data_IF_502045096077
#
_entry.id   IF_502045096077
#
_cell.length_a   1.000
_cell.length_b   1.000
_cell.length_c   1.000
_cell.angle_alpha   90.00
_cell.angle_beta   90.00
_cell.angle_gamma   90.00
#
_symmetry.space_group_name_H-M   'P 1'
#
loop_
_entity.id
_entity.type
_entity.pdbx_description
1 polymer ?
#
# COMPACT_ATOMS: atom_id res chain seq x y z
N UNK A 1 -11.71 -0.72 1.61
CA UNK A 1 -11.03 -1.74 0.52
C UNK A 1 -12.41 -2.76 0.34
N UNK A 2 -12.84 -3.00 -0.79
CA UNK A 2 -13.63 -4.32 -0.94
C UNK A 2 -13.20 -5.04 -1.76
N UNK A 3 -13.30 -6.41 -1.46
CA UNK A 3 -13.38 -7.28 -2.46
C UNK A 3 -14.51 -7.56 -3.11
N UNK A 4 -14.19 -7.73 -4.80
CA UNK A 4 -15.05 -7.88 -5.70
C UNK A 4 -15.28 -8.67 -6.44
N UNK A 5 -16.18 -9.72 -6.15
CA UNK A 5 -16.56 -11.01 -7.20
C UNK A 5 -17.13 -10.73 -8.61
N UNK A 6 -15.88 -11.53 -9.81
CA UNK A 6 -16.86 -11.20 -11.28
C UNK A 6 -18.18 -12.18 -11.46
N UNK A 7 -19.02 -11.82 -12.18
CA UNK A 7 -20.08 -12.41 -12.78
C UNK A 7 -20.26 -12.10 -14.11
N UNK A 8 -20.60 -13.02 -15.01
CA UNK A 8 -20.73 -13.35 -16.69
C UNK A 8 -22.59 -12.78 -16.80
N UNK A 9 -22.59 -11.84 -17.76
CA UNK A 9 -24.15 -11.81 -18.17
C UNK A 9 -24.59 -12.51 -19.72
N UNK A 10 -25.59 -12.71 -20.25
CA UNK A 10 -26.39 -14.04 -21.34
C UNK A 10 -25.50 -13.33 -22.54
N UNK A 11 -24.83 -11.63 -22.45
CA UNK A 11 -24.50 -11.76 -23.87
C UNK A 11 -22.85 -11.32 -23.83
N UNK A 12 -22.02 -12.40 -22.98
CA UNK A 12 -20.87 -12.52 -22.34
C UNK A 12 -20.14 -11.35 -21.55
N UNK A 13 -20.69 -10.11 -21.28
CA UNK A 13 -20.09 -8.94 -20.66
C UNK A 13 -20.10 -9.59 -19.39
N UNK A 14 -19.28 -8.76 -18.70
CA UNK A 14 -18.09 -9.03 -17.64
C UNK A 14 -19.09 -8.19 -16.51
N UNK A 15 -19.55 -8.53 -15.42
CA UNK A 15 -19.43 -7.53 -13.75
C UNK A 15 -18.88 -7.69 -12.54
N UNK A 16 -18.07 -6.81 -12.20
CA UNK A 16 -17.69 -6.81 -10.77
C UNK A 16 -18.78 -6.20 -9.64
N UNK A 17 -19.01 -7.17 -8.77
CA UNK A 17 -19.74 -6.90 -7.86
C UNK A 17 -18.93 -7.00 -6.52
N UNK A 18 -19.17 -5.85 -5.43
CA UNK A 18 -19.03 -5.84 -4.28
C UNK A 18 -19.38 -7.23 -3.23
N UNK A 19 -18.44 -8.22 -2.37
CA UNK A 19 -18.69 -8.77 -1.73
C UNK A 19 -18.65 -8.65 -0.27
N UNK A 20 -17.17 -8.16 -0.18
CA UNK A 20 -16.29 -8.59 1.21
C UNK A 20 -15.72 -7.54 1.02
N UNK A 21 -16.17 -6.43 2.43
CA UNK A 21 -15.43 -5.25 3.51
C UNK A 21 -14.05 -6.04 3.84
N UNK A 22 -12.94 -5.05 4.69
CA UNK A 22 -11.83 -5.51 5.03
C UNK A 22 -11.97 -4.81 6.48
N UNK A 23 -11.10 -5.29 7.07
CA UNK A 23 -10.99 -3.97 8.51
C UNK A 23 -9.79 -4.85 8.79
N UNK A 24 -9.02 -3.18 9.91
CA UNK A 24 -8.15 -3.58 10.38
C UNK A 24 -8.01 -4.57 11.90
N UNK A 25 -6.94 -5.06 12.30
CA UNK A 25 -7.29 -5.95 14.01
C UNK A 25 -7.99 -4.98 14.95
N UNK A 26 -8.34 -3.85 15.05
CA UNK A 26 -8.76 -3.20 15.80
C UNK A 26 -10.44 -2.74 15.49
N UNK A 27 -10.57 -3.47 14.27
CA UNK A 27 -11.91 -2.97 13.97
C UNK A 27 -12.33 -1.96 12.94
N UNK A 28 -11.37 -1.29 12.61
CA UNK A 28 -11.36 -0.32 11.56
C UNK A 28 -11.81 -0.62 10.37
N UNK A 29 -12.63 -0.17 9.63
CA UNK A 29 -13.29 0.14 8.45
C UNK A 29 -11.91 0.59 7.30
N UNK A 30 -11.70 -0.29 6.34
CA UNK A 30 -10.47 0.73 5.00
C UNK A 30 -11.46 0.62 4.05
N UNK A 31 -12.79 0.64 4.00
CA UNK A 31 -13.65 1.19 2.60
C UNK A 31 -13.53 2.63 2.82
N UNK A 32 -12.85 3.45 1.68
CA UNK A 32 -12.68 4.11 1.61
C UNK A 32 -11.54 4.95 2.67
N UNK A 33 -10.88 4.71 3.29
CA UNK A 33 -9.38 4.72 4.23
C UNK A 33 -8.33 4.81 3.82
N UNK A 34 -7.72 3.76 2.72
CA UNK A 34 -6.90 3.65 2.25
C UNK A 34 -5.81 2.53 3.58
N UNK A 35 -4.53 2.54 3.14
CA UNK A 35 -3.36 1.33 4.06
C UNK A 35 -2.22 3.30 4.39
N UNK A 36 -2.16 3.78 5.16
CA UNK A 36 -1.22 4.76 5.65
C UNK A 36 -0.05 4.56 5.64
N UNK A 37 1.02 5.01 4.96
CA UNK A 37 2.27 4.98 5.11
C UNK A 37 2.78 4.93 6.74
N UNK A 38 3.86 4.10 6.96
CA UNK A 38 4.32 4.56 8.48
C UNK A 38 5.63 5.88 7.81
N UNK A 39 6.29 5.62 6.97
CA UNK A 39 6.78 6.92 6.48
C UNK A 39 6.29 7.20 5.65
N UNK A 40 5.72 8.36 5.12
CA UNK A 40 5.29 9.47 4.06
C UNK A 40 6.34 9.97 2.99
N UNK A 41 6.36 9.60 1.74
CA UNK A 41 7.41 9.82 0.75
C UNK A 41 6.85 10.42 -0.13
N UNK A 42 6.87 11.44 -0.65
CA UNK A 42 5.72 12.41 -1.69
C UNK A 42 7.08 11.55 -2.91
N UNK A 43 6.18 11.58 -4.08
CA UNK A 43 6.97 11.20 -5.50
C UNK A 43 6.68 12.97 -5.73
N UNK A 44 7.75 13.26 -6.52
CA UNK A 44 7.65 14.73 -7.02
C UNK A 44 8.13 14.26 -8.42
N UNK A 45 7.50 15.07 -9.73
CA UNK A 45 8.06 14.50 -10.99
C UNK A 45 9.49 14.94 -11.38
N UNK A 46 9.79 16.04 -10.26
CA UNK A 46 11.46 16.38 -10.70
C UNK A 46 12.41 14.91 -10.75
N UNK A 47 11.98 13.93 -9.59
CA UNK A 47 12.79 12.70 -8.97
C UNK A 47 12.16 11.95 -10.15
N UNK A 48 10.83 11.54 -10.63
CA UNK A 48 10.81 10.95 -11.89
C UNK A 48 11.51 11.08 -12.81
N UNK A 49 11.42 12.42 -13.34
CA UNK A 49 12.64 12.93 -14.79
C UNK A 49 14.06 12.04 -14.75
N UNK A 50 14.49 12.50 -12.82
CA UNK A 50 15.75 12.18 -12.95
C UNK A 50 16.54 10.37 -12.92
N UNK A 51 15.29 9.93 -12.59
CA UNK A 51 15.40 8.71 -12.47
C UNK A 51 15.49 8.09 -10.72
N UNK A 52 15.43 8.77 -9.66
CA UNK A 52 15.59 9.47 -8.83
C UNK A 52 14.56 8.47 -7.55
N UNK A 53 14.46 7.60 -7.11
CA UNK A 53 13.51 6.51 -6.58
C UNK A 53 13.27 6.95 -5.22
N UNK A 54 12.70 8.10 -4.61
CA UNK A 54 12.67 8.55 -3.37
C UNK A 54 12.01 7.29 -2.43
N UNK A 55 11.10 7.19 -2.86
CA UNK A 55 10.45 5.52 -1.58
C UNK A 55 11.67 4.43 -1.78
N UNK A 56 12.18 4.06 -2.71
CA UNK A 56 13.64 2.99 -2.35
C UNK A 56 14.55 3.26 -1.46
N UNK A 57 14.69 4.75 -1.61
CA UNK A 57 16.40 5.18 -0.52
C UNK A 57 15.57 5.48 0.91
N UNK A 58 14.54 5.73 0.49
CA UNK A 58 14.08 5.97 2.56
C UNK A 58 13.41 4.54 2.78
N UNK A 59 12.60 3.47 2.36
CA UNK A 59 12.73 2.42 2.60
C UNK A 59 14.55 1.69 2.91
N UNK A 60 15.23 1.97 2.24
CA UNK A 60 16.69 1.05 2.58
C UNK A 60 17.27 1.78 3.87
N UNK A 61 17.23 3.44 3.93
CA UNK A 61 17.75 3.49 4.72
C UNK A 61 16.79 3.74 6.30
N UNK A 62 15.73 3.37 5.86
CA UNK A 62 15.14 3.04 6.85
C UNK A 62 15.27 1.39 7.73
N UNK A 63 15.60 0.72 6.77
CA UNK A 63 15.60 -0.37 7.48
C UNK A 63 17.34 -0.91 8.07
N UNK A 64 18.56 0.01 7.16
CA UNK A 64 19.50 0.08 8.02
C UNK A 64 19.86 0.54 9.35
N UNK A 65 19.06 1.61 9.37
CA UNK A 65 18.47 2.04 11.03
C UNK A 65 18.23 1.28 12.03
N UNK A 66 17.20 0.28 11.30
CA UNK A 66 16.46 -0.60 12.50
C UNK A 66 17.41 -1.85 12.75
N UNK A 67 18.16 -1.95 11.50
CA UNK A 67 19.57 -3.39 11.94
C UNK A 67 20.60 -3.34 13.10
N UNK A 68 20.90 -1.69 12.61
CA UNK A 68 21.54 -1.05 13.90
C UNK A 68 21.62 -0.80 14.67
N UNK A 69 19.46 -0.44 15.23
CA UNK A 69 19.20 -0.41 16.32
C UNK A 69 19.22 -1.81 17.18
N UNK A 70 18.94 -2.56 16.45
CA UNK A 70 19.11 -3.96 16.64
C UNK A 70 20.25 -4.52 17.17
N UNK A 71 21.44 -4.13 16.18
CA UNK A 71 22.33 -4.81 16.89
C UNK A 71 23.35 -3.91 18.04
N UNK A 72 22.63 -3.15 17.93
CA UNK A 72 23.36 -1.85 19.43
C UNK A 72 22.54 -2.60 20.62
N UNK A 73 21.03 -3.43 20.56
CA UNK A 73 20.53 -3.62 21.42
C UNK A 73 20.75 -5.07 22.18
N UNK A 74 21.86 -5.79 21.02
CA UNK A 74 22.57 -6.88 21.50
C UNK A 74 23.77 -7.12 22.20
#
# INVERSE_FOLDING_TARGET
MISTGGTSLIDGTSLRLPFRGWYLPNGADMENNGAMPDIVVDQKPDDEVADNDAQLRAAVMDLMRRLDDEGSTR
#
